data_IF_366610008525
#
_entry.id   IF_366610008525
#
_cell.length_a   1.000
_cell.length_b   1.000
_cell.length_c   1.000
_cell.angle_alpha   90.00
_cell.angle_beta   90.00
_cell.angle_gamma   90.00
#
_symmetry.space_group_name_H-M   'P 1'
#
loop_
_entity.id
_entity.type
_entity.pdbx_description
1 polymer ?
#
# COMPACT_ATOMS: atom_id res chain seq x y z
N UNK A 1 9.69 4.69 4.49
CA UNK A 1 9.19 5.70 3.55
C UNK A 1 9.56 7.06 3.89
N UNK A 2 8.21 8.22 4.93
CA UNK A 2 8.64 9.07 5.35
C UNK A 2 10.09 9.73 5.63
N UNK A 3 10.59 8.13 6.75
CA UNK A 3 11.66 8.32 7.27
C UNK A 3 13.01 8.82 5.91
N UNK A 4 13.07 7.72 5.03
CA UNK A 4 13.51 8.33 4.26
C UNK A 4 13.48 8.84 3.15
N UNK A 5 12.40 9.75 2.95
CA UNK A 5 11.91 10.91 1.85
C UNK A 5 12.17 12.24 3.15
N UNK A 6 12.39 12.53 3.85
CA UNK A 6 12.42 13.37 4.80
C UNK A 6 11.42 14.17 5.16
N UNK A 7 9.84 13.65 4.65
CA UNK A 7 8.75 14.38 4.36
C UNK A 7 7.57 13.15 4.70
N UNK A 8 6.39 13.64 4.95
CA UNK A 8 5.11 12.71 5.14
C UNK A 8 4.60 12.09 3.53
N UNK A 9 3.96 11.27 3.48
CA UNK A 9 3.05 10.90 2.53
C UNK A 9 2.22 11.91 2.08
N UNK A 10 1.95 12.25 2.28
CA UNK A 10 0.54 13.49 1.84
C UNK A 10 1.80 14.42 0.95
N UNK A 11 2.87 14.78 1.84
CA UNK A 11 4.10 15.87 1.32
C UNK A 11 4.57 15.33 -0.05
N UNK A 12 4.89 14.15 -0.33
CA UNK A 12 5.42 13.61 -1.51
C UNK A 12 4.05 13.64 -2.35
N UNK A 13 3.21 13.23 -2.07
CA UNK A 13 1.67 12.96 -3.14
C UNK A 13 1.64 14.65 -3.86
N UNK A 14 1.30 15.53 -2.38
CA UNK A 14 1.51 16.97 -3.14
C UNK A 14 2.58 17.51 -4.20
N UNK A 15 4.12 17.20 -4.13
CA UNK A 15 5.18 17.76 -4.28
C UNK A 15 5.48 16.90 -5.52
N UNK A 16 5.42 15.65 -5.90
CA UNK A 16 5.85 14.84 -6.67
C UNK A 16 4.86 14.26 -7.55
N UNK A 17 3.65 13.92 -6.86
CA UNK A 17 2.27 13.02 -7.47
C UNK A 17 2.79 11.38 -6.99
N UNK A 18 2.26 10.80 -7.56
CA UNK A 18 1.41 8.99 -7.32
C UNK A 18 2.72 8.27 -7.74
N UNK A 19 3.29 8.80 -8.87
CA UNK A 19 4.30 8.14 -9.49
C UNK A 19 5.47 8.19 -9.15
N UNK A 20 6.07 8.93 -8.74
CA UNK A 20 7.05 8.96 -8.11
C UNK A 20 7.15 8.87 -6.85
N UNK A 21 6.01 8.96 -5.19
CA UNK A 21 5.68 7.85 -4.26
C UNK A 21 5.83 6.85 -4.55
N UNK A 22 5.65 5.83 -5.77
CA UNK A 22 5.12 4.66 -6.01
C UNK A 22 6.78 4.37 -6.65
N UNK A 23 7.51 4.58 -6.86
CA UNK A 23 9.11 4.45 -7.17
C UNK A 23 9.87 4.36 -6.28
N UNK A 24 9.63 5.62 -5.06
CA UNK A 24 10.28 5.39 -3.88
C UNK A 24 10.36 4.30 -3.35
N UNK A 25 8.48 4.34 -3.04
CA UNK A 25 8.52 2.88 -2.24
C UNK A 25 8.83 1.44 -2.69
N UNK A 26 8.69 1.22 -4.19
CA UNK A 26 9.56 0.26 -4.66
C UNK A 26 10.89 -0.08 -4.45
N UNK A 27 11.82 1.17 -4.39
CA UNK A 27 13.08 1.06 -4.13
C UNK A 27 13.52 0.66 -2.31
N UNK A 28 12.63 1.18 -1.46
CA UNK A 28 12.60 0.57 -0.60
C UNK A 28 12.62 -0.34 -0.15
N UNK A 29 11.25 -1.09 -0.20
CA UNK A 29 11.27 -2.58 -0.58
C UNK A 29 11.90 -2.90 -0.66
N UNK A 30 12.89 -3.06 -2.01
CA UNK A 30 13.58 -3.54 -3.05
C UNK A 30 14.71 -3.71 -2.02
N UNK A 31 15.39 -2.71 -1.06
CA UNK A 31 16.39 -2.57 -0.36
C UNK A 31 16.14 -3.39 1.14
N UNK A 32 14.69 -3.38 1.46
CA UNK A 32 14.37 -4.37 2.63
C UNK A 32 14.31 -5.92 2.45
N UNK A 33 13.93 -6.35 0.88
CA UNK A 33 14.18 -7.50 0.74
C UNK A 33 15.43 -8.04 0.80
N UNK A 34 16.45 -7.45 0.35
CA UNK A 34 18.07 -7.56 0.48
C UNK A 34 18.85 -7.69 1.99
N UNK A 35 17.80 -7.25 3.13
CA UNK A 35 17.93 -7.27 4.22
C UNK A 35 17.99 -9.08 4.72
N UNK A 36 18.24 -9.22 6.02
CA UNK A 36 18.23 -9.91 6.83
C UNK A 36 16.44 -10.51 6.92
N UNK A 37 16.14 -11.59 7.01
CA UNK A 37 14.82 -11.60 7.36
C UNK A 37 13.87 -11.09 7.94
N UNK A 38 13.26 -10.68 7.92
CA UNK A 38 12.02 -9.79 8.55
C UNK A 38 10.34 -9.81 7.91
N UNK A 39 9.41 -9.09 8.69
CA UNK A 39 8.32 -8.44 8.69
C UNK A 39 8.24 -7.58 7.81
N UNK A 40 7.42 -6.98 6.23
CA UNK A 40 7.04 -6.37 6.24
C UNK A 40 6.18 -5.68 5.79
N UNK A 41 5.36 -4.39 6.88
CA UNK A 41 3.85 -4.38 6.62
C UNK A 41 4.49 -3.18 5.15
N UNK A 42 3.35 -3.53 3.83
CA UNK A 42 3.48 -2.19 3.38
C UNK A 42 1.67 -0.99 3.35
N UNK A 43 1.88 -0.30 2.67
CA UNK A 43 0.77 0.27 2.08
C UNK A 43 -0.34 -0.64 1.24
N UNK A 44 -1.58 -0.64 0.69
CA UNK A 44 -2.31 -1.19 -0.28
C UNK A 44 -1.93 -0.63 -1.94
N UNK A 45 -1.51 0.06 -1.71
CA UNK A 45 -0.93 0.59 -3.24
C UNK A 45 0.10 -0.38 -3.52
N UNK A 46 1.28 -0.56 -2.97
CA UNK A 46 2.57 -0.97 -3.36
C UNK A 46 2.02 -2.41 -3.68
N UNK A 47 1.36 -3.16 -3.94
CA UNK A 47 1.33 -4.69 -4.32
C UNK A 47 0.24 -4.38 -5.87
N UNK A 48 0.08 -3.46 -6.03
CA UNK A 48 -0.72 -3.16 -7.14
C UNK A 48 0.08 -2.63 -8.69
N UNK A 49 1.13 -2.09 -8.20
CA UNK A 49 1.81 -1.62 -8.69
C UNK A 49 3.09 -3.15 -9.19
N UNK A 50 2.59 -3.24 -10.93
CA UNK A 50 3.32 -4.49 -11.60
C UNK A 50 4.58 -4.75 -11.05
N UNK A 51 6.14 -3.85 -11.45
CA UNK A 51 7.14 -3.82 -11.25
C UNK A 51 7.14 -3.92 -9.89
N UNK A 52 6.42 -3.76 -8.74
CA UNK A 52 6.73 -3.81 -7.02
C UNK A 52 6.10 -5.09 -6.34
N UNK A 53 4.74 -6.13 -7.06
CA UNK A 53 4.30 -6.76 -6.96
C UNK A 53 5.29 -7.96 -7.49
N UNK A 54 6.10 -7.76 -8.83
CA UNK A 54 6.72 -9.05 -8.67
C UNK A 54 8.21 -9.12 -7.94
N UNK A 55 8.52 -7.97 -7.54
CA UNK A 55 9.69 -8.34 -7.28
C UNK A 55 9.04 -8.61 -5.68
N UNK A 56 8.22 -8.43 -4.68
CA UNK A 56 7.47 -9.01 -3.84
C UNK A 56 7.27 -10.84 -3.78
N UNK A 57 6.45 -11.47 -5.37
CA UNK A 57 6.44 -12.28 -4.89
C UNK A 57 7.78 -13.37 -5.67
N UNK A 58 8.89 -12.78 -6.32
CA UNK A 58 9.79 -13.32 -6.51
C UNK A 58 10.68 -13.31 -5.25
N UNK A 59 11.09 -12.38 -4.28
CA UNK A 59 11.91 -12.45 -3.07
C UNK A 59 10.74 -12.78 -1.79
N UNK A 60 9.74 -13.01 -1.47
CA UNK A 60 9.28 -12.66 -0.35
C UNK A 60 7.91 -13.48 -0.86
N UNK A 61 7.28 -14.23 0.95
CA UNK A 61 6.10 -14.77 0.97
C UNK A 61 5.12 -13.42 0.90
N UNK A 62 4.55 -13.46 0.10
CA UNK A 62 3.21 -12.25 0.26
C UNK A 62 2.01 -12.73 0.94
N UNK A 63 1.85 -11.68 1.87
CA UNK A 63 0.29 -12.26 2.67
C UNK A 63 -1.18 -11.14 2.63
N UNK A 64 -2.00 -11.56 1.94
CA UNK A 64 -2.64 -10.46 2.06
C UNK A 64 -4.10 -10.56 3.40
N UNK A 65 -4.08 -9.42 3.83
CA UNK A 65 -4.88 -9.13 4.93
C UNK A 65 -6.31 -9.00 5.07
N UNK A 66 -7.12 -10.21 4.10
CA UNK A 66 -8.40 -9.48 3.77
C UNK A 66 -9.26 -8.89 5.14
N UNK A 67 -10.03 -7.82 5.33
CA UNK A 67 -11.20 -7.33 5.90
C UNK A 67 -12.28 -6.98 5.53
N UNK A 68 -13.52 -7.16 6.04
CA UNK A 68 -14.97 -6.73 5.59
C UNK A 68 -14.59 -5.08 5.62
N UNK A 69 -15.47 -4.79 4.12
CA UNK A 69 -15.38 -3.07 4.44
C UNK A 69 -16.09 -2.54 5.74
N UNK A 70 -16.89 -2.66 6.47
CA UNK A 70 -17.11 -1.72 7.61
C UNK A 70 -15.92 -1.56 8.98
N UNK A 71 -15.29 -2.55 8.88
CA UNK A 71 -13.50 -3.19 9.38
C UNK A 71 -12.83 -2.07 8.65
N UNK A 72 -12.73 -1.83 7.38
CA UNK A 72 -11.55 -0.56 7.27
C UNK A 72 -12.43 0.52 7.33
N UNK A 73 -13.26 0.93 6.85
CA UNK A 73 -14.17 1.67 7.10
C UNK A 73 -13.79 2.48 8.78
N UNK A 74 -13.90 2.00 9.71
CA UNK A 74 -13.60 2.09 11.16
C UNK A 74 -12.38 2.51 11.33
N UNK A 75 -11.40 1.81 10.52
CA UNK A 75 -9.95 2.06 11.07
C UNK A 75 -9.68 3.11 10.62
N UNK A 76 -9.68 3.60 9.23
CA UNK A 76 -9.46 4.62 8.49
C UNK A 76 -10.10 6.02 8.89
N UNK A 77 -11.03 6.02 9.10
CA UNK A 77 -11.75 6.90 10.23
C UNK A 77 -11.41 7.21 11.37
N UNK A 78 -10.30 6.55 11.71
CA UNK A 78 -9.67 6.87 13.25
C UNK A 78 -8.21 7.65 12.73
N UNK A 79 -7.74 7.66 11.74
CA UNK A 79 -6.65 8.22 10.71
C UNK A 79 -6.54 9.64 9.80
N UNK A 80 -5.36 10.19 10.23
CA UNK A 80 -5.28 11.11 9.15
C UNK A 80 -4.29 10.65 8.16
N UNK A 81 -3.55 11.35 7.30
CA UNK A 81 -2.90 11.18 6.59
C UNK A 81 -2.69 10.37 5.27
N UNK A 82 -3.97 9.52 4.72
CA UNK A 82 -4.24 9.05 3.57
C UNK A 82 -4.78 9.29 2.11
N UNK A 83 -3.82 10.19 1.26
CA UNK A 83 -4.01 11.13 0.17
C UNK A 83 -5.21 10.20 -0.34
N UNK A 84 -6.20 9.39 -0.81
CA UNK A 84 -6.77 8.73 -1.44
C UNK A 84 -8.28 8.55 -1.00
N UNK A 85 -8.42 9.40 0.48
CA UNK A 85 -9.41 9.37 0.94
C UNK A 85 -9.89 10.82 1.34
N UNK A 86 -8.85 11.68 0.68
CA UNK A 86 -9.39 13.22 1.54
C UNK A 86 -10.47 13.97 0.54
N UNK A 87 -11.41 14.40 1.47
CA UNK A 87 -12.10 14.81 0.63
C UNK A 87 -13.54 13.93 0.52
N UNK A 88 -13.21 12.83 0.75
CA UNK A 88 -14.38 11.74 0.11
C UNK A 88 -14.48 10.84 1.37
N UNK A 89 -16.04 10.53 1.04
CA UNK A 89 -16.51 9.52 2.32
C UNK A 89 -15.83 8.04 2.03
N UNK A 90 -15.36 7.56 3.39
CA UNK A 90 -14.24 6.41 3.37
C UNK A 90 -14.96 5.00 2.68
N UNK A 91 -16.40 4.89 3.21
CA UNK A 91 -16.69 3.98 2.08
C UNK A 91 -16.86 3.95 0.76
N UNK A 92 -16.78 4.71 0.76
CA UNK A 92 -17.10 5.12 -0.92
C UNK A 92 -15.59 4.67 -1.76
N UNK A 93 -14.72 5.32 -1.05
CA UNK A 93 -13.22 4.94 -1.71
C UNK A 93 -12.92 4.18 -1.15
N UNK A 94 -13.28 3.30 -0.24
CA UNK A 94 -12.56 1.72 0.38
C UNK A 94 -13.53 0.82 -0.89
N UNK A 95 -14.64 0.99 -1.24
CA UNK A 95 -15.53 0.26 -2.13
C UNK A 95 -15.36 0.27 -3.16
N UNK A 96 -14.56 1.50 -3.89
CA UNK A 96 -13.90 1.39 -5.18
C UNK A 96 -12.79 0.88 -5.01
N UNK A 97 -11.52 1.07 -4.07
CA UNK A 97 -10.67 0.71 -4.40
C UNK A 97 -10.68 -0.84 -4.41
N UNK A 98 -11.25 -1.55 -3.59
CA UNK A 98 -11.74 -3.10 -3.41
C UNK A 98 -12.32 -3.96 -4.73
N UNK A 99 -13.07 -3.02 -4.97
CA UNK A 99 -13.15 -3.40 -6.72
C UNK A 99 -11.90 -3.57 -7.43
N UNK A 100 -11.07 -2.95 -7.46
CA UNK A 100 -9.92 -2.96 -8.51
C UNK A 100 -8.96 -3.54 -7.77
N UNK A 101 -8.74 -3.32 -6.88
CA UNK A 101 -7.28 -4.39 -5.60
C UNK A 101 -7.69 -5.47 -5.68
N UNK A 102 -8.81 -5.66 -5.26
CA UNK A 102 -9.27 -7.44 -4.54
C UNK A 102 -8.76 -8.27 -5.64
N UNK A 103 -8.81 -8.72 -6.74
CA UNK A 103 -8.57 -9.00 -7.96
C UNK A 103 -7.21 -9.29 -7.84
N UNK A 104 -6.22 -8.08 -7.37
CA UNK A 104 -4.87 -7.94 -7.79
C UNK A 104 -4.46 -8.92 -6.56
N UNK A 105 -4.96 -8.26 -4.93
CA UNK A 105 -4.43 -9.01 -3.67
C UNK A 105 -4.59 -10.54 -3.91
N UNK A 106 -5.44 -11.00 -4.73
CA UNK A 106 -6.00 -12.70 -4.35
C UNK A 106 -5.07 -12.97 -5.42
N UNK A 107 -3.88 -12.47 -5.96
CA UNK A 107 -2.67 -13.22 -6.15
C UNK A 107 -1.43 -13.59 -5.16
N UNK A 108 -1.50 -12.97 -3.94
CA UNK A 108 -0.71 -13.29 -2.99
C UNK A 108 -1.35 -14.92 -2.29
N UNK A 109 -0.15 -15.83 -2.77
CA UNK A 109 -0.50 -16.99 -1.85
C UNK A 109 -0.74 -17.43 -0.61
N UNK A 110 -1.28 -16.34 0.37
CA UNK A 110 -1.66 -16.34 1.61
C UNK A 110 -2.88 -15.37 1.59
N UNK A 111 -3.60 -15.67 2.42
CA UNK A 111 -4.85 -14.83 2.30
C UNK A 111 -5.62 -14.98 4.27
N UNK A 112 -5.34 -14.18 4.54
CA UNK A 112 -5.84 -13.93 6.09
C UNK A 112 -6.95 -13.28 6.46
#
# INVERSE_FOLDING_TARGET
IERAAGMSISEMFERYGEGHFRDGERRVIARLLDGAPRVIATGGGAFIQDDTRALILDKAVAVWLDADIDILVDRVSRRDGRPLLKGRDPRVVLTELAEVRNPVYALAPIHV
#
